data_IF_822626971301
#
_entry.id   IF_822626971301
#
_cell.length_a   1.000
_cell.length_b   1.000
_cell.length_c   1.000
_cell.angle_alpha   90.00
_cell.angle_beta   90.00
_cell.angle_gamma   90.00
#
_symmetry.space_group_name_H-M   'P 1'
#
loop_
_entity.id
_entity.type
_entity.pdbx_description
1 polymer ?
#
# COMPACT_ATOMS: atom_id res chain seq x y z
N UNK A 1 54.23 26.10 21.97
CA UNK A 1 52.93 25.36 21.20
C UNK A 1 54.18 24.72 20.36
N UNK A 2 53.90 23.18 20.51
CA UNK A 2 55.14 22.33 19.94
C UNK A 2 54.28 21.62 18.26
N UNK A 3 54.89 21.99 17.29
CA UNK A 3 54.71 21.55 16.59
C UNK A 3 54.10 20.18 15.89
N UNK A 4 54.75 19.73 16.90
CA UNK A 4 54.87 17.85 16.70
C UNK A 4 52.94 17.64 17.30
N UNK A 5 52.22 18.62 18.25
CA UNK A 5 50.90 17.96 18.95
C UNK A 5 49.93 18.55 17.99
N UNK A 6 50.06 19.61 16.98
CA UNK A 6 49.03 19.51 16.05
C UNK A 6 49.07 19.47 15.13
N UNK A 7 50.14 18.20 14.76
CA UNK A 7 49.93 17.13 13.43
C UNK A 7 49.65 16.28 14.06
N UNK A 8 49.93 15.50 15.11
CA UNK A 8 48.92 14.49 16.00
C UNK A 8 47.91 14.79 15.85
N UNK A 9 47.12 15.62 16.13
CA UNK A 9 45.37 16.27 16.48
C UNK A 9 44.56 16.18 15.04
N UNK A 10 45.23 16.72 14.25
CA UNK A 10 45.37 16.69 12.55
C UNK A 10 45.11 15.34 12.08
N UNK A 11 45.85 14.79 12.54
CA UNK A 11 45.94 13.23 11.90
C UNK A 11 45.08 12.20 12.48
N UNK A 12 44.59 12.49 13.69
CA UNK A 12 43.27 11.71 14.15
C UNK A 12 42.64 12.34 14.27
N UNK A 13 41.94 13.54 14.22
CA UNK A 13 40.86 14.08 13.32
C UNK A 13 40.32 13.66 11.66
N UNK A 14 41.61 13.68 11.00
CA UNK A 14 41.39 13.10 9.43
C UNK A 14 40.69 11.48 9.83
N UNK A 15 41.40 10.29 10.43
CA UNK A 15 41.15 9.07 11.02
C UNK A 15 39.57 8.70 11.38
N UNK A 16 39.23 9.65 12.05
CA UNK A 16 38.48 9.84 12.85
C UNK A 16 37.03 10.23 11.90
N UNK A 17 37.33 11.09 10.97
CA UNK A 17 35.96 11.37 9.70
C UNK A 17 36.47 9.78 8.79
N UNK A 18 37.51 9.29 8.35
CA UNK A 18 37.47 8.33 7.63
C UNK A 18 36.59 7.49 7.93
N UNK A 19 37.21 6.92 9.09
CA UNK A 19 35.64 5.49 10.39
C UNK A 19 34.79 6.48 10.09
N UNK A 20 34.07 7.01 10.76
CA UNK A 20 32.65 7.65 10.53
C UNK A 20 31.70 7.52 9.50
N UNK A 21 32.72 8.09 8.36
CA UNK A 21 31.62 8.08 6.41
C UNK A 21 32.11 6.80 6.37
N UNK A 22 32.98 5.42 6.43
CA UNK A 22 32.79 4.15 6.06
C UNK A 22 32.56 3.55 6.57
N UNK A 23 31.97 3.50 8.20
CA UNK A 23 31.62 2.24 8.99
C UNK A 23 30.00 2.85 9.19
N UNK A 24 29.81 4.13 9.41
CA UNK A 24 28.51 4.48 9.25
C UNK A 24 28.09 5.46 8.07
N UNK A 25 28.44 6.13 7.76
CA UNK A 25 27.16 7.27 6.32
C UNK A 25 27.30 6.45 5.52
N UNK A 26 28.17 5.62 5.10
CA UNK A 26 28.35 4.82 3.53
C UNK A 26 27.05 3.82 4.07
N UNK A 27 26.58 2.95 4.80
CA UNK A 27 26.20 1.94 5.12
C UNK A 27 24.13 2.55 5.72
N UNK A 28 24.55 3.41 6.22
CA UNK A 28 23.13 4.11 6.42
C UNK A 28 22.51 4.96 5.25
N UNK A 29 23.45 5.70 4.88
CA UNK A 29 22.76 6.00 3.08
C UNK A 29 21.85 4.91 2.34
N UNK A 30 22.95 3.45 2.27
CA UNK A 30 22.17 2.26 1.65
C UNK A 30 21.11 1.50 1.86
N UNK A 31 21.09 1.77 3.46
CA UNK A 31 19.63 1.81 4.37
C UNK A 31 18.44 2.66 3.65
N UNK A 32 18.86 3.67 3.89
CA UNK A 32 17.81 4.87 3.89
C UNK A 32 17.64 4.87 2.31
N UNK A 33 18.32 4.32 0.85
CA UNK A 33 18.14 4.02 -0.10
C UNK A 33 16.88 2.61 -0.78
N UNK A 34 17.36 1.95 -0.01
CA UNK A 34 16.32 0.62 0.02
C UNK A 34 15.09 0.97 1.15
N UNK A 35 15.11 1.35 1.92
CA UNK A 35 14.10 1.51 2.47
C UNK A 35 13.19 2.59 1.65
N UNK A 36 13.60 3.50 1.21
CA UNK A 36 12.61 4.48 0.07
C UNK A 36 12.65 3.50 -1.00
N UNK A 37 13.16 2.87 -1.96
CA UNK A 37 12.67 1.91 -2.38
C UNK A 37 12.01 1.15 -2.25
N UNK A 38 12.06 0.15 -1.07
CA UNK A 38 11.17 -0.58 -0.18
C UNK A 38 9.41 0.05 -0.69
N UNK A 39 9.33 1.18 0.17
CA UNK A 39 8.42 1.80 0.49
C UNK A 39 7.41 2.32 -0.79
N UNK A 40 8.41 3.15 -2.13
CA UNK A 40 7.73 2.85 -3.25
C UNK A 40 7.57 2.25 -3.75
N UNK A 41 8.15 0.41 -4.00
CA UNK A 41 7.87 -0.49 -4.49
C UNK A 41 6.76 -1.09 -3.68
N UNK A 42 6.43 -1.11 -2.43
CA UNK A 42 4.99 -1.07 -1.14
C UNK A 42 3.96 -0.51 -1.59
N UNK A 43 4.60 1.27 -1.75
CA UNK A 43 3.01 1.36 -2.53
C UNK A 43 2.48 1.37 -3.62
N UNK A 44 3.28 0.66 -4.48
CA UNK A 44 2.71 0.95 -6.10
C UNK A 44 1.86 -0.36 -6.07
N UNK A 45 2.64 -1.06 -5.52
CA UNK A 45 2.04 -2.93 -5.10
C UNK A 45 0.68 -2.71 -3.85
N UNK A 46 0.66 -1.42 -3.72
CA UNK A 46 -0.51 -1.29 -2.51
C UNK A 46 -1.98 -0.86 -3.09
N UNK A 47 -2.18 -2.03 -3.27
CA UNK A 47 -3.71 -2.28 -4.25
C UNK A 47 -4.39 -2.28 -2.87
N UNK A 48 -5.38 -1.08 -2.60
CA UNK A 48 -6.05 -0.77 -1.44
C UNK A 48 -7.12 -2.12 -2.09
N UNK A 49 -7.85 -2.69 -0.76
CA UNK A 49 -9.34 -3.85 -1.05
C UNK A 49 -10.15 -2.68 -0.95
N UNK A 50 -10.23 -1.53 -1.27
CA UNK A 50 -11.03 -0.23 -1.34
C UNK A 50 -12.33 -1.17 -1.99
N UNK A 51 -13.33 -1.31 -0.95
CA UNK A 51 -14.65 -2.10 -1.09
C UNK A 51 -15.70 -0.60 -2.13
N UNK A 52 -15.25 0.00 -1.64
CA UNK A 52 -15.75 1.36 -2.65
C UNK A 52 -15.27 1.33 -3.82
N UNK A 53 -13.53 1.40 -4.31
CA UNK A 53 -13.44 1.13 -5.75
C UNK A 53 -14.28 -0.33 -6.50
N UNK A 54 -14.04 -1.46 -5.36
CA UNK A 54 -14.64 -2.74 -6.37
C UNK A 54 -16.28 -2.55 -6.25
N UNK A 55 -16.88 -1.97 -5.22
CA UNK A 55 -18.53 -1.66 -5.81
C UNK A 55 -18.08 -1.10 -6.59
N UNK A 56 -17.50 0.38 -7.27
CA UNK A 56 -17.58 1.34 -8.45
C UNK A 56 -17.62 0.27 -9.67
N UNK A 57 -16.36 -0.80 -9.56
CA UNK A 57 -16.40 -1.62 -10.84
C UNK A 57 -17.50 -2.76 -11.08
N UNK A 58 -17.95 -3.21 -10.24
CA UNK A 58 -19.35 -3.74 -10.01
C UNK A 58 -20.61 -3.01 -10.85
N UNK A 59 -20.46 -1.68 -10.50
CA UNK A 59 -21.31 -0.94 -11.24
C UNK A 59 -21.64 -0.44 -12.21
N UNK A 60 -19.58 -0.17 -12.69
CA UNK A 60 -19.58 0.62 -14.59
C UNK A 60 -18.68 -0.29 -15.20
N UNK A 61 -18.33 -1.36 -14.62
CA UNK A 61 -17.29 -2.32 -15.28
C UNK A 61 -17.66 -3.07 -16.41
N UNK A 62 -16.94 -3.46 -16.93
CA UNK A 62 -16.87 -4.69 -18.13
C UNK A 62 -17.61 -5.63 -17.87
N UNK A 63 -18.38 -6.62 -18.60
CA UNK A 63 -19.06 -7.74 -18.08
C UNK A 63 -18.25 -8.72 -17.35
N UNK A 64 -17.00 -8.95 -17.69
CA UNK A 64 -16.38 -9.85 -17.09
C UNK A 64 -15.39 -9.60 -15.66
N UNK A 65 -15.24 -7.95 -15.93
CA UNK A 65 -15.17 -7.20 -14.68
C UNK A 65 -15.69 -7.23 -13.12
N UNK A 66 -17.39 -7.09 -13.87
CA UNK A 66 -18.22 -7.20 -12.84
C UNK A 66 -18.31 -7.81 -11.65
N UNK A 67 -18.01 -9.49 -12.56
CA UNK A 67 -18.72 -10.63 -11.47
C UNK A 67 -17.07 -10.66 -10.56
N UNK A 68 -15.93 -10.48 -11.00
CA UNK A 68 -14.83 -10.50 -10.84
C UNK A 68 -14.74 -9.67 -9.38
N UNK A 69 -15.35 -8.24 -9.99
CA UNK A 69 -15.07 -7.06 -8.77
C UNK A 69 -16.04 -7.47 -7.68
N UNK A 70 -17.45 -8.12 -7.64
CA UNK A 70 -18.24 -8.63 -7.06
C UNK A 70 -17.47 -10.15 -6.44
N UNK A 71 -16.81 -10.69 -6.58
CA UNK A 71 -16.38 -11.85 -6.09
C UNK A 71 -15.10 -11.55 -5.12
N UNK A 72 -14.56 -10.68 -5.56
CA UNK A 72 -13.08 -9.92 -4.72
C UNK A 72 -13.85 -8.88 -3.19
N UNK A 73 -14.96 -8.36 -4.05
CA UNK A 73 -15.96 -7.19 -2.71
C UNK A 73 -16.18 -8.33 -1.46
N UNK A 74 -16.58 -9.66 -1.94
CA UNK A 74 -17.13 -10.59 -0.73
C UNK A 74 -15.64 -10.99 -0.04
N UNK A 75 -14.53 -11.26 -0.88
CA UNK A 75 -13.44 -11.67 0.05
C UNK A 75 -13.13 -10.49 1.06
N UNK A 76 -12.97 -9.05 0.83
CA UNK A 76 -12.80 -7.96 1.60
C UNK A 76 -14.24 -8.37 2.64
N UNK A 77 -15.32 -8.37 2.44
CA UNK A 77 -15.77 -8.41 3.76
C UNK A 77 -15.89 -9.56 4.61
N UNK A 78 -14.91 -10.80 4.51
CA UNK A 78 -14.55 -11.92 5.28
C UNK A 78 -13.89 -10.72 7.23
N UNK A 79 -13.01 -10.08 6.23
CA UNK A 79 -12.67 -9.15 7.41
C UNK A 79 -13.67 -7.87 7.96
N UNK A 80 -14.18 -8.05 9.01
CA UNK A 80 -15.09 -7.11 9.65
C UNK A 80 -14.56 -5.64 9.63
N UNK A 81 -13.45 -5.63 9.77
CA UNK A 81 -12.39 -4.13 10.09
C UNK A 81 -12.00 -3.26 8.49
N UNK A 82 -12.71 -4.08 7.49
CA UNK A 82 -12.70 -3.71 6.42
C UNK A 82 -14.18 -3.25 5.55
N UNK A 83 -15.04 -3.51 6.68
CA UNK A 83 -16.12 -2.81 6.10
C UNK A 83 -16.82 -2.18 5.95
N UNK A 84 -17.21 -1.34 5.02
CA UNK A 84 -17.54 0.57 4.80
C UNK A 84 -18.79 0.40 5.71
N UNK A 85 -18.58 1.53 6.96
CA UNK A 85 -19.82 1.47 7.83
C UNK A 85 -20.90 2.81 7.06
N UNK A 86 -20.28 3.79 6.38
CA UNK A 86 -20.62 4.73 5.76
C UNK A 86 -22.28 4.77 5.07
N UNK A 87 -23.07 5.32 5.29
CA UNK A 87 -24.95 5.12 4.40
C UNK A 87 -24.88 5.47 3.00
N UNK A 88 -24.16 5.96 2.63
CA UNK A 88 -24.01 6.20 0.90
C UNK A 88 -23.40 4.66 0.41
N UNK A 89 -22.20 4.06 1.42
CA UNK A 89 -21.78 2.89 0.71
C UNK A 89 -22.89 1.77 0.68
N UNK A 90 -23.18 1.42 2.11
CA UNK A 90 -24.92 0.87 2.24
C UNK A 90 -26.09 1.08 0.73
N UNK A 91 -26.46 2.31 1.21
CA UNK A 91 -27.20 2.53 -0.26
C UNK A 91 -26.80 2.13 -1.50
N UNK A 92 -25.71 2.31 -2.38
CA UNK A 92 -25.35 1.80 -3.67
C UNK A 92 -25.10 0.23 -3.53
N UNK A 93 -24.93 -0.02 -2.54
CA UNK A 93 -24.78 -1.80 -2.36
C UNK A 93 -25.82 -2.24 -2.17
N UNK A 94 -26.97 -1.54 -1.60
CA UNK A 94 -28.29 -2.26 -1.93
C UNK A 94 -28.68 -1.99 -3.41
N UNK A 95 -27.86 -0.76 -4.27
CA UNK A 95 -29.03 -0.20 -5.46
C UNK A 95 -28.37 -1.12 -6.36
N UNK A 96 -26.80 -1.36 -6.23
CA UNK A 96 -26.47 -2.67 -7.42
C UNK A 96 -26.85 -4.00 -7.26
N UNK A 97 -26.99 -4.56 -5.96
CA UNK A 97 -27.30 -5.99 -5.95
C UNK A 97 -29.09 -5.68 -6.64
N UNK A 98 -29.94 -4.65 -6.20
CA UNK A 98 -31.07 -5.26 -6.77
C UNK A 98 -31.29 -4.59 -8.44
N UNK A 99 -30.43 -3.92 -8.84
CA UNK A 99 -29.78 -3.99 -10.53
C UNK A 99 -29.46 -5.43 -11.12
N UNK A 100 -28.58 -5.61 -10.43
CA UNK A 100 -27.81 -7.38 -10.68
C UNK A 100 -28.86 -8.54 -11.58
N UNK A 101 -29.97 -7.92 -10.93
CA UNK A 101 -31.15 -8.56 -11.75
C UNK A 101 -31.09 -9.30 -13.05
N UNK A 102 -30.46 -8.17 -13.74
CA UNK A 102 -30.28 -8.47 -15.16
C UNK A 102 -28.81 -8.49 -15.62
N UNK A 103 -27.76 -8.69 -14.98
CA UNK A 103 -26.31 -8.81 -15.12
C UNK A 103 -26.03 -10.42 -15.37
N UNK A 104 -25.28 -10.79 -14.91
CA UNK A 104 -24.02 -12.31 -15.41
C UNK A 104 -24.84 -12.82 -13.34
N UNK A 105 -25.27 -13.82 -13.61
CA UNK A 105 -25.70 -14.15 -12.21
C UNK A 105 -24.46 -14.06 -11.12
N UNK A 106 -23.30 -14.59 -11.61
CA UNK A 106 -22.26 -14.49 -10.58
C UNK A 106 -22.15 -13.05 -10.06
N UNK A 107 -22.57 -11.71 -10.64
CA UNK A 107 -22.46 -10.55 -9.96
C UNK A 107 -23.37 -11.10 -8.55
N UNK A 108 -24.60 -11.27 -9.19
CA UNK A 108 -25.79 -11.15 -7.49
C UNK A 108 -25.31 -12.41 -7.09
N UNK A 109 -24.67 -12.78 -6.90
CA UNK A 109 -24.56 -14.07 -6.06
C UNK A 109 -23.45 -13.26 -5.03
N UNK A 110 -22.23 -13.08 -5.20
CA UNK A 110 -21.25 -12.73 -4.91
C UNK A 110 -21.26 -11.38 -4.08
N UNK A 111 -22.29 -10.50 -5.04
CA UNK A 111 -22.99 -9.13 -3.76
C UNK A 111 -23.78 -10.11 -2.40
N UNK A 112 -24.34 -10.99 -2.66
CA UNK A 112 -25.46 -11.70 -1.42
C UNK A 112 -24.33 -12.38 -0.19
N UNK A 113 -23.02 -12.61 -0.53
CA UNK A 113 -21.99 -13.24 -0.02
C UNK A 113 -21.10 -12.11 1.19
N UNK A 114 -21.22 -10.65 -0.08
CA UNK A 114 -20.59 -9.39 0.66
C UNK A 114 -22.59 -9.17 1.95
#
# INVERSE_FOLDING_TARGET
MNENETQLSKKESTRIYTLFYSFFLIPFMIAIFGAVFFLLFRFITFETNDASALLNQVKIGSASKRWQSAFELSKVFNNPDQIPTDLSFKNQMVSIYNHSIHDDPLVRAYLALA
#
